data_IF_619541718019
#
_entry.id   IF_619541718019
#
_cell.length_a   1.000
_cell.length_b   1.000
_cell.length_c   1.000
_cell.angle_alpha   90.00
_cell.angle_beta   90.00
_cell.angle_gamma   90.00
#
_symmetry.space_group_name_H-M   'P 1'
#
loop_
_entity.id
_entity.type
_entity.pdbx_description
1 polymer ?
#
# COMPACT_ATOMS: atom_id res chain seq x y z
N UNK A 1 -7.18 -6.01 -19.81
CA UNK A 1 -6.97 -6.63 -18.73
C UNK A 1 -5.55 -6.57 -17.99
N UNK A 2 -5.74 -5.36 -16.73
CA UNK A 2 -4.47 -4.75 -15.55
C UNK A 2 -4.44 -6.32 -15.22
N UNK A 3 -3.44 -7.05 -15.89
CA UNK A 3 -2.66 -8.10 -15.03
C UNK A 3 -2.18 -7.78 -14.05
N UNK A 4 -2.91 -7.02 -12.58
CA UNK A 4 -2.19 -6.72 -11.41
C UNK A 4 -1.16 -8.15 -11.06
N UNK A 5 0.21 -8.06 -11.23
CA UNK A 5 1.16 -9.07 -10.61
C UNK A 5 0.63 -9.59 -8.98
N UNK A 6 -0.37 -10.81 -9.03
CA UNK A 6 -0.02 -10.54 -7.86
C UNK A 6 0.65 -12.11 -7.36
N UNK A 7 1.92 -11.85 -6.41
CA UNK A 7 2.78 -12.70 -6.13
C UNK A 7 2.14 -13.82 -5.23
N UNK A 8 2.55 -15.18 -5.94
CA UNK A 8 2.08 -16.31 -5.60
C UNK A 8 3.16 -16.77 -5.14
N UNK A 9 3.39 -17.38 -3.79
CA UNK A 9 4.06 -18.12 -3.31
C UNK A 9 4.26 -19.64 -3.43
N UNK A 10 5.23 -19.92 -4.27
CA UNK A 10 4.98 -21.56 -4.98
C UNK A 10 6.02 -22.55 -4.58
N UNK A 11 5.81 -23.77 -4.12
CA UNK A 11 6.95 -24.38 -3.06
C UNK A 11 7.15 -23.14 -1.43
N UNK A 12 6.14 -23.14 -0.91
CA UNK A 12 5.75 -22.31 0.05
C UNK A 12 6.92 -22.43 1.43
N UNK A 13 7.13 -21.48 2.51
CA UNK A 13 8.18 -21.93 3.62
C UNK A 13 9.77 -22.37 2.78
N UNK A 14 9.71 -21.43 1.81
CA UNK A 14 11.46 -21.91 1.75
C UNK A 14 12.26 -20.15 1.72
N UNK A 15 13.53 -20.07 2.05
CA UNK A 15 13.73 -19.03 2.42
C UNK A 15 15.62 -19.25 1.52
N UNK A 16 15.26 -17.96 0.52
CA UNK A 16 14.56 -16.73 0.57
C UNK A 16 13.22 -18.06 -0.21
N UNK A 17 11.87 -16.71 0.18
CA UNK A 17 10.57 -17.31 -0.79
C UNK A 17 10.77 -16.90 -2.17
N UNK A 18 10.14 -17.49 -2.56
CA UNK A 18 10.39 -17.53 -4.03
C UNK A 18 8.71 -17.53 -4.65
N UNK A 19 8.54 -16.35 -5.87
CA UNK A 19 6.94 -15.82 -6.15
C UNK A 19 7.15 -16.16 -7.13
N UNK A 20 5.77 -16.41 -7.95
CA UNK A 20 5.64 -16.68 -9.16
C UNK A 20 4.29 -15.27 -10.01
N UNK A 21 4.66 -14.85 -11.16
CA UNK A 21 3.40 -14.38 -11.90
C UNK A 21 2.15 -15.29 -11.61
N UNK A 22 0.89 -15.09 -11.76
CA UNK A 22 0.11 -15.86 -11.66
C UNK A 22 -0.96 -15.23 -12.44
N UNK A 23 -2.40 -15.42 -12.90
CA UNK A 23 -3.49 -15.15 -13.34
C UNK A 23 -4.63 -16.06 -12.17
N UNK A 24 -5.67 -15.41 -11.82
CA UNK A 24 -6.99 -16.43 -11.43
C UNK A 24 -8.20 -15.52 -12.02
N UNK A 25 -8.64 -16.74 -12.41
CA UNK A 25 -10.40 -16.77 -12.50
C UNK A 25 -11.07 -17.66 -12.27
N UNK A 26 -12.14 -17.05 -11.68
CA UNK A 26 -12.97 -17.91 -10.21
C UNK A 26 -12.25 -18.08 -9.55
N UNK A 27 -12.34 -19.63 -9.51
CA UNK A 27 -11.48 -20.71 -8.41
C UNK A 27 -10.40 -21.24 -9.03
N UNK A 28 -10.27 -20.76 -10.35
CA UNK A 28 -8.96 -21.33 -10.95
C UNK A 28 -7.56 -20.49 -11.12
N UNK A 29 -6.86 -21.27 -10.18
CA UNK A 29 -5.46 -20.05 -10.09
C UNK A 29 -4.11 -20.64 -11.27
N UNK A 30 -3.89 -19.85 -12.42
CA UNK A 30 -3.05 -20.47 -13.16
C UNK A 30 -1.53 -19.65 -12.82
N UNK A 31 -0.62 -20.88 -12.65
CA UNK A 31 0.85 -19.97 -12.23
C UNK A 31 2.03 -20.14 -13.32
N UNK A 32 2.45 -19.42 -13.41
CA UNK A 32 3.49 -19.40 -14.49
C UNK A 32 4.97 -20.11 -14.15
N UNK A 33 4.43 -21.13 -14.30
CA UNK A 33 5.98 -22.12 -14.25
C UNK A 33 6.31 -22.97 -14.79
N UNK A 34 7.86 -23.52 -15.21
CA UNK A 34 8.89 -24.07 -16.25
C UNK A 34 8.17 -25.93 -15.84
N UNK A 35 7.58 -26.26 -14.58
CA UNK A 35 7.63 -27.75 -14.39
C UNK A 35 6.41 -28.13 -14.13
N UNK A 36 5.96 -28.82 -13.89
CA UNK A 36 4.77 -30.03 -14.10
C UNK A 36 4.82 -30.09 -12.19
N UNK A 37 3.83 -29.63 -11.77
CA UNK A 37 3.21 -29.50 -10.09
C UNK A 37 3.49 -31.34 -9.73
N UNK A 38 3.77 -31.40 -8.83
CA UNK A 38 3.07 -32.82 -8.04
C UNK A 38 1.79 -32.63 -7.87
N UNK A 39 0.84 -34.40 -7.34
CA UNK A 39 0.19 -34.15 -6.82
C UNK A 39 -0.01 -33.36 -5.35
N UNK A 40 -0.63 -32.29 -5.06
CA UNK A 40 -1.19 -31.90 -3.67
C UNK A 40 0.21 -30.73 -3.03
N UNK A 41 0.76 -30.00 -4.22
CA UNK A 41 1.66 -28.44 -3.43
C UNK A 41 1.00 -27.49 -3.08
N UNK A 42 1.53 -27.54 -2.07
CA UNK A 42 1.14 -26.31 -1.54
C UNK A 42 1.26 -24.94 -2.17
N UNK A 43 0.16 -23.77 -1.95
CA UNK A 43 0.77 -22.72 -2.85
C UNK A 43 0.02 -21.50 -1.86
N UNK A 44 0.49 -20.24 -1.55
CA UNK A 44 0.41 -18.98 -0.65
C UNK A 44 0.07 -18.26 -1.92
N UNK A 45 -1.56 -18.25 -1.86
CA UNK A 45 -1.91 -16.34 -2.77
C UNK A 45 -1.92 -15.32 -1.51
N UNK A 46 -1.45 -14.27 -2.51
CA UNK A 46 -1.72 -13.25 -1.24
C UNK A 46 -2.59 -12.15 -2.43
N UNK A 47 -3.90 -11.94 -1.90
CA UNK A 47 -4.59 -11.28 -2.24
C UNK A 47 -4.83 -10.06 -1.60
N UNK A 48 -5.16 -8.81 -1.80
CA UNK A 48 -5.67 -7.81 -0.93
C UNK A 48 -6.83 -7.69 -0.44
N UNK A 49 -6.78 -7.91 1.04
CA UNK A 49 -8.03 -8.12 1.79
C UNK A 49 -8.83 -6.67 1.36
N UNK A 50 -10.36 -6.56 2.10
CA UNK A 50 -11.26 -5.17 2.45
C UNK A 50 -10.77 -4.99 4.38
N UNK A 51 -10.27 -3.92 4.14
CA UNK A 51 -10.01 -3.18 5.69
C UNK A 51 -11.20 -2.12 6.12
N UNK A 52 -11.77 -2.53 7.37
CA UNK A 52 -13.04 -1.95 8.06
C UNK A 52 -12.01 -1.16 8.80
N UNK A 53 -12.48 0.29 8.87
CA UNK A 53 -12.13 1.58 9.70
C UNK A 53 -13.21 2.25 9.99
N UNK A 54 -13.39 1.89 11.60
CA UNK A 54 -14.47 3.17 11.79
C UNK A 54 -14.21 3.77 13.31
N UNK A 55 -15.32 4.37 13.57
CA UNK A 55 -14.50 5.36 14.95
C UNK A 55 -13.81 4.57 16.39
N UNK A 56 -14.83 3.36 16.40
CA UNK A 56 -14.31 2.10 17.52
C UNK A 56 -13.36 1.20 17.27
N UNK A 57 -13.40 1.03 15.83
CA UNK A 57 -12.45 -0.49 15.11
C UNK A 57 -11.81 -0.39 14.12
N UNK A 58 -11.30 -1.15 13.48
CA UNK A 58 -10.11 -1.26 12.89
C UNK A 58 -9.92 -3.01 12.52
N UNK A 59 -9.58 -3.06 11.33
CA UNK A 59 -8.76 -4.42 10.78
C UNK A 59 -7.54 -4.68 9.66
N UNK A 60 -7.11 -3.06 9.84
CA UNK A 60 -5.86 -2.78 9.85
C UNK A 60 -4.82 -3.00 10.90
N UNK A 61 -3.40 -3.29 10.41
CA UNK A 61 -2.46 -3.32 11.64
C UNK A 61 -2.21 -1.86 12.05
N UNK A 62 -2.14 -1.51 13.10
CA UNK A 62 -1.38 -0.69 14.09
C UNK A 62 -0.37 0.63 12.67
N UNK A 63 0.31 -0.49 12.33
CA UNK A 63 1.24 0.30 11.62
C UNK A 63 1.05 1.22 9.92
N UNK A 64 0.04 0.07 9.34
CA UNK A 64 -1.02 0.36 8.63
C UNK A 64 -1.89 1.71 8.36
N UNK A 65 -2.38 1.85 10.07
CA UNK A 65 -3.23 2.79 10.46
C UNK A 65 -2.55 4.52 10.73
N UNK A 66 -1.11 3.89 11.28
CA UNK A 66 -0.39 5.34 11.05
C UNK A 66 0.04 5.84 10.14
N UNK A 67 0.18 4.99 8.82
CA UNK A 67 0.52 5.14 7.46
C UNK A 67 -0.59 5.87 7.06
N UNK A 68 -2.07 5.42 7.17
CA UNK A 68 -3.34 6.19 6.57
C UNK A 68 -3.02 7.27 7.16
N UNK A 69 -3.44 7.08 8.87
CA UNK A 69 -3.20 8.77 9.47
C UNK A 69 -2.62 9.95 8.60
N UNK A 70 -0.81 9.60 8.48
CA UNK A 70 -0.01 10.19 8.41
C UNK A 70 -0.55 11.12 6.81
N UNK A 71 -1.35 10.23 5.54
CA UNK A 71 -1.80 10.18 4.89
C UNK A 71 -2.20 11.58 4.94
N UNK A 72 -3.54 11.06 5.55
CA UNK A 72 -4.83 12.12 5.92
C UNK A 72 -4.90 13.18 6.13
N UNK A 73 -3.69 13.41 7.24
CA UNK A 73 -3.10 14.81 7.75
C UNK A 73 -2.50 15.53 7.10
N UNK A 74 -1.70 15.02 6.38
CA UNK A 74 -0.78 15.86 5.27
C UNK A 74 -1.75 16.17 4.14
N UNK A 75 -2.81 15.87 3.58
CA UNK A 75 -3.87 16.55 2.93
C UNK A 75 -4.46 17.19 3.52
N UNK A 76 -5.59 17.23 4.66
CA UNK A 76 -5.65 17.94 5.12
C UNK A 76 -5.07 19.04 5.84
N UNK A 77 -4.08 18.99 5.88
CA UNK A 77 -3.41 20.14 5.87
C UNK A 77 -2.69 20.94 4.39
N UNK A 78 -2.84 20.74 3.39
CA UNK A 78 -2.40 20.94 2.01
C UNK A 78 -3.53 21.84 1.74
N UNK A 79 -4.99 21.24 2.20
CA UNK A 79 -6.35 21.51 1.30
C UNK A 79 -6.61 22.74 2.28
N UNK A 80 -6.02 22.65 4.28
CA UNK A 80 -6.46 23.45 4.50
C UNK A 80 -5.80 25.52 4.49
N UNK A 81 -4.41 24.65 4.39
CA UNK A 81 -3.41 26.05 3.83
C UNK A 81 -3.53 26.47 2.75
N UNK A 82 -4.32 25.86 1.61
CA UNK A 82 -4.69 26.86 0.25
C UNK A 82 -6.21 27.62 0.58
N UNK A 83 -7.11 26.65 1.52
CA UNK A 83 -8.46 28.07 1.84
C UNK A 83 -7.71 28.90 2.11
N UNK A 84 -6.82 29.06 3.45
CA UNK A 84 -6.60 29.39 4.47
C UNK A 84 -5.69 30.70 3.52
N UNK A 85 -4.62 30.53 2.58
CA UNK A 85 -3.71 31.62 1.33
C UNK A 85 -5.21 32.22 1.02
N UNK A 86 -6.10 31.65 -0.28
CA UNK A 86 -7.46 32.79 -0.80
C UNK A 86 -8.10 33.33 0.24
N UNK A 87 -7.85 32.76 1.56
CA UNK A 87 -8.85 33.78 2.49
C UNK A 87 -8.02 35.13 2.57
N UNK A 88 -8.78 36.28 2.11
CA UNK A 88 -8.07 37.49 2.52
C UNK A 88 -8.27 38.24 3.65
N UNK A 89 -8.65 37.53 4.76
CA UNK A 89 -8.56 37.96 6.28
C UNK A 89 -8.48 36.68 7.73
N UNK A 90 -8.93 35.32 7.18
CA UNK A 90 -8.88 34.44 8.02
C UNK A 90 -7.22 33.70 8.64
N UNK A 91 -6.75 34.26 9.50
CA UNK A 91 -5.44 33.59 10.11
C UNK A 91 -4.12 34.80 9.81
N UNK A 92 -3.24 35.15 10.66
CA UNK A 92 -2.88 35.76 10.53
C UNK A 92 -1.60 35.45 9.24
N UNK A 93 -1.09 36.44 8.57
CA UNK A 93 0.29 36.34 6.97
C UNK A 93 0.75 35.30 7.01
N UNK A 94 1.06 34.37 7.96
CA UNK A 94 1.64 33.68 7.61
C UNK A 94 1.05 31.85 7.95
N UNK A 95 -0.24 31.93 8.60
CA UNK A 95 -0.75 30.93 8.35
C UNK A 95 -0.92 29.97 7.58
N UNK A 96 -1.33 30.22 6.48
CA UNK A 96 -1.69 29.42 5.21
C UNK A 96 -0.64 28.98 4.67
N UNK A 97 0.32 29.63 4.56
CA UNK A 97 1.86 29.25 4.48
C UNK A 97 2.45 28.30 4.68
N UNK A 98 2.37 28.20 6.06
CA UNK A 98 3.43 27.32 7.20
C UNK A 98 2.70 26.00 6.85
N UNK A 99 0.84 25.86 7.30
CA UNK A 99 0.08 25.04 6.98
C UNK A 99 0.81 24.18 5.95
N UNK A 100 0.53 25.04 4.88
CA UNK A 100 0.84 24.16 3.49
C UNK A 100 2.07 23.64 3.31
N UNK A 101 2.93 24.09 4.46
CA UNK A 101 4.62 23.72 3.86
C UNK A 101 4.60 22.65 4.52
N UNK A 102 3.88 22.53 5.60
CA UNK A 102 3.98 21.41 6.81
C UNK A 102 3.31 20.02 6.52
N UNK A 103 1.95 20.49 5.44
CA UNK A 103 1.56 19.15 5.23
C UNK A 103 2.34 18.58 3.70
N UNK A 104 2.89 19.53 3.11
CA UNK A 104 4.06 19.26 2.38
C UNK A 104 5.08 17.86 2.93
N UNK A 105 5.52 18.40 3.36
CA UNK A 105 6.25 17.88 4.47
C UNK A 105 5.98 16.54 5.14
N UNK A 106 4.80 17.01 5.86
CA UNK A 106 4.18 15.32 6.14
C UNK A 106 3.78 14.15 5.17
N UNK A 107 3.12 14.79 3.78
CA UNK A 107 2.76 14.09 2.92
C UNK A 107 4.20 13.26 2.37
N UNK A 108 5.17 13.83 2.54
CA UNK A 108 6.91 13.19 1.70
C UNK A 108 7.06 11.67 3.03
N UNK A 109 6.58 12.17 3.87
CA UNK A 109 6.95 10.99 5.37
C UNK A 109 5.92 9.91 4.83
N UNK A 110 5.20 10.51 4.76
CA UNK A 110 3.99 9.22 3.89
C UNK A 110 4.39 8.40 2.97
N UNK A 111 4.68 8.94 1.87
CA UNK A 111 5.28 8.29 0.65
C UNK A 111 6.29 7.66 0.86
N UNK A 112 7.42 7.79 2.14
CA UNK A 112 8.37 7.12 2.59
C UNK A 112 8.06 5.83 3.39
N UNK A 113 6.98 6.21 4.29
CA UNK A 113 6.66 5.04 4.82
C UNK A 113 5.63 3.90 4.21
N UNK A 114 5.36 4.63 2.77
CA UNK A 114 4.20 3.44 2.22
C UNK A 114 5.36 2.75 1.42
N UNK A 115 6.41 2.98 0.42
CA UNK A 115 7.34 2.56 0.23
C UNK A 115 7.79 1.01 1.16
N UNK A 116 7.84 1.05 2.42
CA UNK A 116 8.62 0.40 3.39
C UNK A 116 7.42 -0.57 3.70
N UNK A 117 5.96 -0.36 3.32
CA UNK A 117 5.05 -0.94 3.68
C UNK A 117 4.39 -2.15 2.50
N UNK A 118 4.67 -1.52 1.23
CA UNK A 118 4.05 -2.08 -0.13
C UNK A 118 4.83 -3.29 -0.45
N UNK A 119 4.54 -4.53 -0.53
CA UNK A 119 4.62 -5.98 -0.99
C UNK A 119 4.57 -5.91 -2.37
N UNK A 120 3.76 -5.18 -2.67
CA UNK A 120 3.51 -5.34 -4.04
C UNK A 120 4.31 -5.08 -5.40
N UNK A 121 4.94 -3.68 -4.71
CA UNK A 121 5.24 -2.64 -6.03
C UNK A 121 7.00 -3.19 -6.02
N UNK A 122 7.58 -3.96 -4.67
CA UNK A 122 8.65 -4.82 -4.94
C UNK A 122 8.65 -5.97 -5.97
N UNK A 123 7.44 -6.63 -5.93
CA UNK A 123 7.30 -7.69 -6.70
C UNK A 123 9.03 -8.07 -7.65
N UNK A 124 8.96 -7.20 -8.21
CA UNK A 124 10.21 -7.36 -9.63
C UNK A 124 11.57 -7.56 -8.75
N UNK A 125 11.61 -6.73 -7.84
CA UNK A 125 12.93 -7.11 -6.80
C UNK A 125 13.34 -8.29 -6.40
N UNK A 126 11.85 -9.14 -5.89
CA UNK A 126 11.54 -10.15 -5.27
C UNK A 126 12.63 -11.48 -5.70
N UNK A 127 13.56 -12.38 -5.28
CA UNK A 127 13.82 -13.38 -5.76
C UNK A 127 12.90 -14.07 -6.96
N UNK A 128 13.20 -14.38 -8.39
CA UNK A 128 12.92 -15.12 -9.44
C UNK A 128 14.19 -16.19 -9.39
N UNK A 129 13.39 -17.68 -9.81
CA UNK A 129 14.05 -18.31 -10.61
C UNK A 129 13.65 -18.68 -11.67
#
# INVERSE_FOLDING_TARGET
RVRRNRPVEYRTGQNPKRYRNADRFADILTLDINRLPSTGEAVHLYCLKQHTLTEETSTLRPEHEYVLIQGVQARAAINRGRELINALNVGGVNTGPRLNSWGVEQLQLYKDLLKHHTLVDNYESLPKD
#
